data_IF_688847677567
#
_entry.id   IF_688847677567
#
_cell.length_a   1.000
_cell.length_b   1.000
_cell.length_c   1.000
_cell.angle_alpha   90.00
_cell.angle_beta   90.00
_cell.angle_gamma   90.00
#
_symmetry.space_group_name_H-M   'P 1'
#
loop_
_entity.id
_entity.type
_entity.pdbx_description
1 polymer ?
#
# COMPACT_ATOMS: atom_id res chain seq x y z
N UNK A 1 22.83 16.82 -0.86
CA UNK A 1 21.82 16.06 0.09
C UNK A 1 22.20 15.03 0.47
N UNK A 2 21.79 14.84 1.87
CA UNK A 2 22.58 12.90 2.14
C UNK A 2 20.97 12.32 2.60
N UNK A 3 21.33 11.07 1.23
CA UNK A 3 20.16 10.69 0.74
C UNK A 3 19.75 9.47 2.14
N UNK A 4 18.63 9.72 2.79
CA UNK A 4 18.32 8.62 3.87
C UNK A 4 17.03 7.72 3.14
N UNK A 5 17.25 6.29 3.20
CA UNK A 5 16.81 5.30 2.42
C UNK A 5 16.24 4.69 3.82
N UNK A 6 14.86 4.69 3.87
CA UNK A 6 14.34 3.56 4.75
C UNK A 6 13.97 2.03 4.20
N UNK A 7 14.61 1.47 4.21
CA UNK A 7 14.25 -0.08 3.32
C UNK A 7 13.23 -0.60 4.00
N UNK A 8 12.43 -1.04 4.09
CA UNK A 8 10.95 -2.05 4.50
C UNK A 8 11.11 -3.11 4.02
N UNK A 9 11.77 -4.36 4.84
CA UNK A 9 11.75 -5.57 4.44
C UNK A 9 10.60 -6.44 4.45
N UNK A 10 10.03 -6.11 3.17
CA UNK A 10 9.14 -7.30 2.21
C UNK A 10 9.58 -8.10 1.84
N UNK A 11 9.14 -9.75 1.89
CA UNK A 11 9.94 -10.76 0.91
C UNK A 11 9.96 -10.44 -0.76
N UNK A 12 10.32 -9.31 -1.18
CA UNK A 12 10.30 -8.97 -2.69
C UNK A 12 11.55 -7.66 -2.79
N UNK A 13 11.26 -7.32 -3.68
CA UNK A 13 12.48 -5.52 -3.78
C UNK A 13 12.04 -4.56 -2.93
N UNK A 14 13.17 -4.30 -2.94
CA UNK A 14 13.04 -2.97 -1.84
C UNK A 14 12.64 -1.93 -2.41
N UNK A 15 11.77 -1.42 -1.74
CA UNK A 15 10.62 -0.12 -2.00
C UNK A 15 11.49 0.97 -1.77
N UNK A 16 12.27 1.89 -3.12
CA UNK A 16 12.32 2.96 -2.53
C UNK A 16 11.54 3.95 -2.34
N UNK A 17 12.01 4.84 -1.40
CA UNK A 17 10.86 6.01 -0.95
C UNK A 17 11.58 7.08 -0.60
N UNK A 18 11.27 8.41 -1.18
CA UNK A 18 12.38 9.81 -1.07
C UNK A 18 12.32 10.23 0.14
N UNK A 19 13.18 10.53 0.31
CA UNK A 19 13.06 11.66 1.44
C UNK A 19 12.58 12.42 2.05
N UNK A 20 12.25 13.41 0.73
CA UNK A 20 11.64 14.44 0.53
C UNK A 20 10.33 14.17 1.12
N UNK A 21 9.59 13.02 0.64
CA UNK A 21 8.46 12.04 0.96
C UNK A 21 7.67 12.92 1.90
N UNK A 22 6.65 13.80 2.01
CA UNK A 22 5.98 14.54 3.07
C UNK A 22 5.00 13.10 3.49
N UNK A 23 5.62 12.45 4.35
CA UNK A 23 4.31 11.74 5.31
C UNK A 23 3.42 12.67 5.50
N UNK A 24 2.22 12.17 5.28
CA UNK A 24 0.99 12.74 5.41
C UNK A 24 0.57 11.88 6.72
N UNK A 25 0.80 12.74 7.77
CA UNK A 25 0.28 12.27 9.26
C UNK A 25 -1.20 12.27 9.80
N UNK A 26 -1.61 12.15 8.46
CA UNK A 26 -3.50 11.54 8.66
C UNK A 26 -3.23 10.41 8.28
N UNK A 27 -3.84 9.73 8.97
CA UNK A 27 -4.33 8.38 8.62
C UNK A 27 -5.60 8.21 7.45
N UNK A 28 -5.03 8.39 6.34
CA UNK A 28 -5.89 8.63 4.99
C UNK A 28 -5.78 6.85 4.60
N UNK A 29 -6.65 5.87 5.36
CA UNK A 29 -6.67 4.71 4.74
C UNK A 29 -7.22 4.63 3.39
N UNK A 30 -6.70 4.58 2.66
CA UNK A 30 -7.20 4.34 1.05
C UNK A 30 -7.72 3.08 0.70
N UNK A 31 -7.30 2.08 1.64
CA UNK A 31 -7.90 0.44 1.47
C UNK A 31 -7.21 0.18 2.84
N UNK A 32 -8.10 -0.41 3.52
CA UNK A 32 -7.87 -1.41 4.70
C UNK A 32 -8.59 -0.84 5.62
N UNK A 33 -7.74 -0.96 7.06
CA UNK A 33 -8.32 -0.66 8.33
C UNK A 33 -9.34 -0.64 9.31
N UNK A 34 -10.49 -0.71 8.30
CA UNK A 34 -11.98 -1.26 9.20
C UNK A 34 -12.33 -2.34 9.18
N UNK A 35 -11.26 -3.25 9.64
CA UNK A 35 -11.84 -4.49 10.14
C UNK A 35 -11.77 -5.24 8.29
N UNK A 36 -12.24 -6.44 8.39
CA UNK A 36 -12.16 -7.07 7.18
C UNK A 36 -13.96 -6.97 6.75
N UNK A 37 -13.75 -6.70 5.60
CA UNK A 37 -15.11 -6.90 4.74
C UNK A 37 -14.93 -6.16 3.17
N UNK A 38 -16.45 -6.33 2.61
CA UNK A 38 -16.15 -6.05 1.67
C UNK A 38 -16.91 -4.71 0.71
N UNK A 39 -16.80 -3.83 1.85
CA UNK A 39 -16.71 -2.33 1.18
C UNK A 39 -15.28 -2.02 0.69
N UNK A 40 -15.35 -0.50 0.12
CA UNK A 40 -14.10 -0.09 -0.42
C UNK A 40 -13.38 1.17 0.25
N UNK A 41 -13.62 0.99 1.82
CA UNK A 41 -12.25 1.44 2.19
C UNK A 41 -11.99 -0.09 2.92
N UNK A 42 -12.21 -1.43 2.73
CA UNK A 42 -11.85 -2.67 3.37
C UNK A 42 -11.65 -3.79 2.72
N UNK A 43 -10.43 -4.42 3.45
CA UNK A 43 -9.68 -5.41 2.60
C UNK A 43 -10.36 -7.26 3.29
N UNK A 44 -10.22 -7.75 2.76
CA UNK A 44 -10.54 -9.18 3.44
C UNK A 44 -9.50 -10.36 3.02
N UNK A 45 -8.23 -10.56 3.43
CA UNK A 45 -7.07 -11.65 2.71
C UNK A 45 -6.11 -11.12 2.04
N UNK A 46 -5.85 -9.83 2.01
CA UNK A 46 -4.86 -9.69 1.14
C UNK A 46 -3.92 -10.11 0.53
N UNK A 47 -3.32 -10.35 -0.65
CA UNK A 47 -2.49 -11.58 -1.23
C UNK A 47 -1.45 -10.66 -1.64
N UNK A 48 -1.38 -9.67 -2.64
CA UNK A 48 -0.35 -8.97 -3.25
C UNK A 48 -0.85 -7.51 -3.21
N UNK A 49 0.59 -6.91 -3.25
CA UNK A 49 0.80 -5.68 -3.69
C UNK A 49 1.55 -5.27 -4.37
N UNK A 50 1.24 -3.89 -5.21
CA UNK A 50 1.73 -3.79 -6.95
C UNK A 50 1.80 -2.25 -6.47
N UNK A 51 2.85 -1.49 -7.05
CA UNK A 51 3.08 -0.18 -7.64
C UNK A 51 3.16 0.64 -9.21
N UNK A 52 2.48 1.39 -9.87
CA UNK A 52 2.43 1.25 -11.15
C UNK A 52 3.67 2.47 -11.25
N UNK A 53 3.84 3.01 -12.52
CA UNK A 53 4.68 3.75 -12.71
C UNK A 53 3.64 5.57 -12.11
N UNK A 54 2.72 5.60 -12.35
CA UNK A 54 1.72 6.71 -11.75
C UNK A 54 1.26 6.61 -10.32
N UNK A 55 2.40 5.72 -9.86
CA UNK A 55 2.08 6.06 -8.02
C UNK A 55 0.50 5.36 -7.76
N UNK A 56 -0.20 4.62 -8.76
CA UNK A 56 -1.61 3.98 -8.25
C UNK A 56 -1.29 2.77 -7.05
N UNK A 57 -1.84 2.52 -6.51
CA UNK A 57 -1.32 1.15 -5.61
C UNK A 57 -2.41 0.17 -5.92
N UNK A 58 -1.94 -0.91 -6.43
CA UNK A 58 -2.51 -2.42 -6.67
C UNK A 58 -2.80 -2.93 -5.26
N UNK A 59 -3.74 -3.19 -5.19
CA UNK A 59 -4.30 -4.83 -3.76
C UNK A 59 -4.91 -5.79 -4.20
N UNK A 60 -4.23 -6.96 -4.02
CA UNK A 60 -5.28 -8.14 -4.41
C UNK A 60 -6.25 -8.66 -3.27
N UNK A 61 -6.76 -8.56 -3.40
CA UNK A 61 -8.28 -8.40 -2.32
C UNK A 61 -8.88 -9.85 -2.26
N UNK A 62 -7.81 -11.04 -1.62
CA UNK A 62 -8.07 -12.65 -2.49
C UNK A 62 -9.56 -13.22 -1.94
N UNK A 63 -9.71 -12.72 -0.68
CA UNK A 63 -11.36 -13.49 -0.02
C UNK A 63 -12.47 -12.66 -0.79
N UNK A 64 -12.47 -11.41 -1.18
CA UNK A 64 -13.41 -10.79 -2.14
C UNK A 64 -13.53 -10.71 -3.22
N UNK A 65 -12.37 -11.52 -4.29
CA UNK A 65 -12.20 -11.74 -5.32
C UNK A 65 -12.18 -10.25 -6.09
N UNK A 66 -11.66 -9.61 -5.88
CA UNK A 66 -11.03 -8.80 -6.43
C UNK A 66 -10.01 -7.76 -6.25
N UNK A 67 -9.42 -7.07 -7.25
CA UNK A 67 -8.00 -5.71 -6.99
C UNK A 67 -8.28 -4.72 -6.59
N UNK A 68 -8.39 -3.96 -6.03
CA UNK A 68 -8.51 -2.87 -5.27
C UNK A 68 -7.18 -1.88 -5.77
N UNK A 69 -7.97 -0.13 -6.11
CA UNK A 69 -6.66 0.68 -6.28
C UNK A 69 -6.91 1.89 -5.66
#
# INVERSE_FOLDING_TARGET
SLCYFITVPLRGTPIHINPDATWIRDDVTVAGGNRHGYQSNQLYWPRGLHVDDDQTVYVADQVNNRIMK
#
